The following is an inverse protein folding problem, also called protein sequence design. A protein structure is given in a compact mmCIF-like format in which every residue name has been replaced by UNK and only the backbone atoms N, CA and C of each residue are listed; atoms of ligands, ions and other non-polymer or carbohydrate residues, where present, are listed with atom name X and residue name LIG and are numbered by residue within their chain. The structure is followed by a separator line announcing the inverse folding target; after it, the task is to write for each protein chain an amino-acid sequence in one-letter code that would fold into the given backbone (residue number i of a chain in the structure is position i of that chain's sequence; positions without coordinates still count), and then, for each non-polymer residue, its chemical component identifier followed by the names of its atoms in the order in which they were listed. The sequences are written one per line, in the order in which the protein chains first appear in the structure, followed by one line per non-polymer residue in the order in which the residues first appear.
data_IF_311879729161
#
_entry.id   IF_311879729161
#
_cell.length_a   1.000
_cell.length_b   1.000
_cell.length_c   1.000
_cell.angle_alpha   90.00
_cell.angle_beta   90.00
_cell.angle_gamma   90.00
#
_symmetry.space_group_name_H-M   'P 1'
#
loop_
_entity.id
_entity.type
_entity.pdbx_description
1 polymer ?
#
# COMPACT_ATOMS: atom_id res chain seq x y z
N UNK A 1 -70.90 -2.88 13.20
CA UNK A 1 -70.13 -4.23 13.48
C UNK A 1 -68.75 -3.68 12.75
N UNK A 2 -67.99 -2.65 14.10
CA UNK A 2 -66.29 -2.37 14.10
C UNK A 2 -65.76 -3.30 13.87
N UNK A 3 -64.93 -3.90 12.87
CA UNK A 3 -63.72 -4.58 13.39
C UNK A 3 -62.78 -3.85 13.27
N UNK A 4 -62.64 -4.21 14.87
CA UNK A 4 -60.97 -3.64 15.82
C UNK A 4 -60.08 -4.89 15.22
N UNK A 5 -58.94 -4.09 14.51
CA UNK A 5 -57.97 -4.83 14.15
C UNK A 5 -56.65 -5.46 15.40
N UNK A 6 -56.53 -6.52 15.83
CA UNK A 6 -55.65 -6.60 16.82
C UNK A 6 -54.46 -6.27 17.03
N UNK A 7 -54.25 -4.92 17.72
CA UNK A 7 -52.45 -4.54 17.84
C UNK A 7 -51.64 -5.70 18.16
N UNK A 8 -51.11 -6.44 17.88
CA UNK A 8 -50.06 -7.12 17.47
C UNK A 8 -49.24 -6.72 18.16
N UNK A 9 -48.99 -6.59 19.88
CA UNK A 9 -47.43 -6.05 20.39
C UNK A 9 -46.80 -6.72 20.25
N UNK A 10 -46.31 -6.24 19.88
CA UNK A 10 -44.78 -7.11 19.63
C UNK A 10 -43.57 -7.50 20.87
N UNK A 11 -43.21 -8.76 21.19
CA UNK A 11 -42.63 -9.06 22.61
C UNK A 11 -40.91 -8.42 22.79
N UNK A 12 -40.66 -8.02 23.93
CA UNK A 12 -39.91 -7.01 24.11
C UNK A 12 -38.51 -7.63 24.03
N UNK A 13 -38.40 -9.00 23.16
CA UNK A 13 -37.64 -9.31 22.54
C UNK A 13 -36.89 -9.30 21.17
N UNK A 14 -37.99 -8.78 20.45
CA UNK A 14 -38.02 -8.59 19.19
C UNK A 14 -38.27 -7.49 19.18
N UNK A 15 -38.05 -6.31 19.61
CA UNK A 15 -37.92 -4.79 19.99
C UNK A 15 -36.33 -4.58 20.53
N UNK A 16 -35.56 -5.86 21.41
CA UNK A 16 -34.28 -5.53 21.42
C UNK A 16 -33.34 -5.80 20.01
N UNK A 17 -33.80 -6.84 19.65
CA UNK A 17 -33.26 -7.77 18.42
C UNK A 17 -33.22 -6.45 17.83
N UNK A 18 -34.51 -5.76 17.24
CA UNK A 18 -34.33 -4.45 16.53
C UNK A 18 -33.45 -3.30 16.62
N UNK A 19 -33.30 -2.95 17.86
CA UNK A 19 -32.87 -1.70 18.48
C UNK A 19 -30.73 -2.09 18.10
N UNK A 20 -30.95 -3.57 18.27
CA UNK A 20 -29.53 -3.75 18.19
C UNK A 20 -29.30 -3.99 16.88
N UNK A 21 -29.37 -4.32 15.78
CA UNK A 21 -29.70 -4.60 14.70
C UNK A 21 -29.81 -3.48 14.10
N UNK A 22 -30.43 -2.31 14.38
CA UNK A 22 -30.22 -1.18 14.02
C UNK A 22 -29.16 -0.28 14.25
N UNK A 23 -28.56 -0.20 15.95
CA UNK A 23 -27.38 0.11 15.75
C UNK A 23 -26.11 -0.46 15.23
N UNK A 24 -26.02 -1.47 15.01
CA UNK A 24 -24.99 -2.33 13.76
C UNK A 24 -25.29 -1.79 12.51
N UNK A 25 -26.23 -1.48 12.00
CA UNK A 25 -26.23 -0.92 10.88
C UNK A 25 -25.68 0.48 10.60
N UNK A 26 -26.23 1.31 11.61
CA UNK A 26 -25.08 2.62 11.80
C UNK A 26 -24.01 2.91 11.74
N UNK A 27 -23.42 1.67 12.69
CA UNK A 27 -22.08 1.58 13.10
C UNK A 27 -21.48 1.03 11.80
N UNK A 28 -21.95 -0.02 10.49
CA UNK A 28 -21.11 -0.06 9.35
C UNK A 28 -21.71 1.23 8.32
N UNK A 29 -22.51 1.43 8.13
CA UNK A 29 -22.65 3.49 7.34
C UNK A 29 -21.85 4.23 7.82
N UNK A 30 -21.68 4.16 8.80
CA UNK A 30 -20.49 5.30 9.38
C UNK A 30 -19.20 5.02 9.25
N UNK A 31 -18.50 3.76 9.44
CA UNK A 31 -17.26 2.78 8.96
C UNK A 31 -17.78 3.10 7.47
N UNK A 32 -18.42 2.53 6.75
CA UNK A 32 -18.65 2.65 5.21
C UNK A 32 -18.05 4.29 4.87
N UNK A 33 -18.97 5.03 5.62
CA UNK A 33 -18.02 6.92 4.78
C UNK A 33 -17.30 6.63 5.15
N UNK A 34 -16.63 6.65 6.14
CA UNK A 34 -15.25 7.18 7.02
C UNK A 34 -14.17 6.52 5.47
N UNK A 35 -14.34 5.05 5.45
CA UNK A 35 -13.08 4.64 4.58
C UNK A 35 -13.37 5.40 3.15
N UNK A 36 -14.50 5.67 2.62
CA UNK A 36 -14.97 6.15 1.43
C UNK A 36 -14.40 7.93 1.49
N UNK A 37 -14.60 8.24 2.73
CA UNK A 37 -13.80 9.63 2.96
C UNK A 37 -12.39 9.63 2.88
N UNK A 38 -11.48 8.54 3.67
CA UNK A 38 -10.09 8.64 3.59
C UNK A 38 -9.71 7.47 2.86
N UNK A 39 -10.00 7.25 1.73
CA UNK A 39 -9.52 6.43 0.93
C UNK A 39 -8.36 6.62 0.18
N UNK A 40 -8.29 7.51 -0.25
CA UNK A 40 -6.94 8.62 -0.63
C UNK A 40 -5.48 8.09 0.30
N UNK A 41 -5.91 8.84 1.62
CA UNK A 41 -5.24 8.55 2.74
C UNK A 41 -4.69 6.90 2.90
N UNK A 42 -5.49 6.00 3.08
CA UNK A 42 -5.61 4.37 3.20
C UNK A 42 -5.26 4.29 2.21
N UNK A 43 -5.13 4.88 1.09
CA UNK A 43 -3.89 3.94 -0.14
C UNK A 43 -2.62 4.30 0.19
N UNK A 44 -2.57 5.27 0.31
CA UNK A 44 -0.97 6.08 0.47
C UNK A 44 -0.73 5.53 1.66
N UNK A 45 -1.01 5.46 3.04
CA UNK A 45 -1.02 4.46 3.97
C UNK A 45 -0.46 3.33 3.94
N UNK A 46 -1.05 2.16 3.45
CA UNK A 46 -0.93 1.12 2.49
C UNK A 46 0.26 0.83 1.74
N UNK A 47 0.30 1.96 0.36
CA UNK A 47 1.38 1.81 0.22
C UNK A 47 2.69 1.82 0.74
N UNK A 48 2.82 2.77 1.16
CA UNK A 48 4.26 3.31 1.90
C UNK A 48 4.73 2.39 3.38
N UNK A 49 3.71 1.65 3.68
CA UNK A 49 3.61 0.75 4.78
C UNK A 49 4.50 -0.85 3.93
N UNK A 50 3.95 -1.14 3.02
CA UNK A 50 4.30 -1.96 1.93
C UNK A 50 5.95 -1.87 1.76
N UNK A 51 6.12 -0.42 1.30
CA UNK A 51 7.23 -0.22 0.71
C UNK A 51 8.34 -0.24 1.92
N UNK A 52 7.59 0.79 2.80
CA UNK A 52 8.91 0.49 4.51
C UNK A 52 9.02 -1.02 4.99
N UNK A 53 7.94 -1.99 4.21
CA UNK A 53 8.54 -3.37 5.09
C UNK A 53 9.85 -3.80 4.49
N UNK A 54 9.40 -4.13 2.75
CA UNK A 54 10.23 -3.95 2.27
C UNK A 54 11.88 -3.47 2.34
N UNK A 55 11.89 -2.25 2.43
CA UNK A 55 12.88 -1.38 3.01
C UNK A 55 13.36 -2.14 4.22
N UNK A 56 12.77 -2.55 5.25
CA UNK A 56 13.21 -3.11 6.01
C UNK A 56 13.69 -4.56 6.21
N UNK A 57 13.27 -5.18 5.30
CA UNK A 57 13.72 -6.59 5.02
C UNK A 57 15.04 -6.54 4.23
N UNK A 58 15.40 -5.64 3.52
CA UNK A 58 16.88 -5.07 2.40
C UNK A 58 17.88 -5.04 3.90
N UNK A 59 17.37 -4.02 4.50
CA UNK A 59 18.02 -3.60 5.57
C UNK A 59 18.76 -4.65 6.68
N UNK A 60 18.11 -5.42 7.04
CA UNK A 60 18.13 -7.10 7.74
C UNK A 60 18.89 -7.50 7.47
N UNK A 61 18.33 -7.75 6.03
CA UNK A 61 18.76 -9.09 4.96
C UNK A 61 19.55 -8.25 3.63
N UNK A 62 20.79 -7.71 4.25
CA UNK A 62 22.20 -7.30 3.12
C UNK A 62 21.99 -8.33 1.71
N UNK A 63 21.39 -7.61 0.85
CA UNK A 63 21.34 -8.49 -0.64
C UNK A 63 23.10 -7.91 -1.66
N UNK A 64 23.95 -8.92 -1.68
CA UNK A 64 24.71 -8.93 -2.51
C UNK A 64 24.57 -8.07 -3.68
N UNK A 65 25.94 -6.44 -3.90
CA UNK A 65 25.34 -5.81 -4.94
C UNK A 65 24.44 -4.84 -4.73
N UNK A 66 23.35 -5.08 -4.13
CA UNK A 66 22.29 -3.71 -3.72
C UNK A 66 23.00 -2.96 -2.30
N UNK A 67 22.99 -1.62 -2.89
CA UNK A 67 23.38 -0.49 -2.08
C UNK A 67 22.38 -0.40 -0.94
N UNK A 68 22.07 -0.91 -0.22
CA UNK A 68 20.97 -0.28 1.20
C UNK A 68 21.08 1.11 1.27
N UNK A 69 21.95 1.64 1.26
CA UNK A 69 22.14 3.57 1.63
C UNK A 69 21.28 3.97 0.40
N UNK A 70 21.50 3.82 -0.41
CA UNK A 70 20.40 4.20 -1.62
C UNK A 70 19.20 3.98 -1.94
N UNK A 71 18.96 1.97 -1.72
CA UNK A 71 17.51 1.74 -1.63
C UNK A 71 17.14 2.47 -0.81
N UNK A 72 17.61 2.98 0.56
CA UNK A 72 16.92 3.87 1.88
C UNK A 72 16.41 5.22 1.43
N UNK A 73 17.61 6.02 0.45
CA UNK A 73 17.61 7.12 -0.07
C UNK A 73 15.97 7.62 -1.16
N UNK A 74 16.25 6.53 -1.75
CA UNK A 74 15.04 6.11 -3.14
C UNK A 74 13.79 5.94 -1.98
N UNK A 75 13.87 5.27 -1.16
CA UNK A 75 12.70 4.57 -0.41
C UNK A 75 11.86 6.17 0.09
N UNK A 76 12.86 6.75 1.33
CA UNK A 76 12.51 7.62 1.66
C UNK A 76 12.10 9.00 0.88
N UNK A 77 12.36 9.21 -0.30
CA UNK A 77 12.18 10.11 -0.84
C UNK A 77 11.21 9.76 -1.67
N UNK A 78 10.71 8.72 -2.03
CA UNK A 78 9.29 7.90 -2.40
C UNK A 78 8.24 8.22 -1.99
N UNK A 79 8.22 7.75 -0.52
CA UNK A 79 7.39 8.14 0.93
C UNK A 79 6.46 9.56 0.85
N UNK A 80 7.79 10.31 0.85
CA UNK A 80 7.53 11.63 0.79
C UNK A 80 6.91 12.55 -0.46
N UNK A 81 7.53 12.57 -1.77
CA UNK A 81 6.92 12.52 -2.81
C UNK A 81 4.81 11.41 -2.73
N UNK A 82 5.06 11.24 -2.71
CA UNK A 82 3.75 10.22 -2.26
C UNK A 82 2.47 10.63 -1.46
N UNK A 83 3.23 11.09 -0.41
CA UNK A 83 2.37 12.11 0.57
C UNK A 83 2.04 13.49 -0.15
N UNK A 84 3.20 14.38 -0.75
CA UNK A 84 3.04 15.46 -1.30
C UNK A 84 2.05 15.48 -2.67
N UNK A 85 1.96 14.29 -3.39
CA UNK A 85 1.21 14.38 -4.50
C UNK A 85 -0.26 14.06 -4.42
N UNK A 86 -1.22 14.46 -5.73
CA UNK A 86 -2.34 13.87 -5.43
C UNK A 86 -2.23 12.71 -6.28
N UNK A 87 -3.29 12.00 -5.80
CA UNK A 87 -3.59 10.31 -5.73
C UNK A 87 -4.38 9.81 -7.39
N UNK A 88 -3.52 9.40 -8.06
CA UNK A 88 -4.04 8.54 -9.13
C UNK A 88 -3.88 7.29 -8.97
N UNK A 89 -5.48 6.68 -8.79
CA UNK A 89 -5.41 5.53 -8.37
C UNK A 89 -4.76 4.49 -9.69
N UNK A 90 -4.82 4.67 -10.82
CA UNK A 90 -4.16 4.04 -12.03
C UNK A 90 -2.81 3.89 -11.67
N UNK A 91 -1.91 4.71 -11.40
CA UNK A 91 -0.60 4.44 -11.23
C UNK A 91 -0.76 3.65 -9.74
N UNK A 92 -1.29 4.03 -8.52
CA UNK A 92 -0.91 2.98 -7.71
C UNK A 92 -1.27 1.44 -7.46
N UNK A 93 -2.39 1.35 -8.31
CA UNK A 93 -3.24 0.34 -9.14
C UNK A 93 -1.92 -0.66 -9.45
N UNK A 94 -1.24 0.28 -10.88
CA UNK A 94 -0.07 -0.67 -11.16
C UNK A 94 1.21 -0.92 -10.64
N UNK A 95 1.20 0.15 -9.56
CA UNK A 95 2.51 -0.32 -8.34
C UNK A 95 2.57 -1.43 -7.94
N UNK A 96 1.36 -1.34 -6.95
CA UNK A 96 0.75 -2.12 -6.27
C UNK A 96 0.95 -3.61 -6.75
N UNK A 97 0.37 -3.93 -8.15
CA UNK A 97 0.72 -5.35 -8.85
C UNK A 97 2.33 -5.33 -9.45
N UNK A 98 2.90 -4.52 -9.23
CA UNK A 98 4.19 -4.49 -9.73
C UNK A 98 5.21 -5.40 -8.45
N UNK A 99 4.37 -4.53 -7.15
CA UNK A 99 4.99 -5.21 -5.86
C UNK A 99 4.69 -6.16 -5.56
N UNK A 100 3.28 -6.30 -5.87
CA UNK A 100 2.88 -7.80 -5.55
C UNK A 100 3.30 -9.00 -6.13
N UNK A 101 4.27 -8.78 -7.58
CA UNK A 101 4.34 -9.76 -8.35
C UNK A 101 5.89 -10.64 -7.62
N UNK A 102 6.58 -9.71 -6.82
CA UNK A 102 7.76 -10.10 -6.11
C UNK A 102 7.00 -11.05 -5.51
N UNK A 103 8.29 -12.05 -5.36
CA UNK A 103 8.28 -13.38 -4.55
C UNK A 103 7.93 -13.18 -3.25
N UNK A 104 6.99 -14.23 -2.30
CA UNK A 104 6.66 -13.53 -1.32
C UNK A 104 7.63 -15.19 -0.01
N UNK A 105 8.45 -15.02 -0.49
CA UNK A 105 9.08 -16.10 -0.23
C UNK A 105 10.18 -15.89 1.28
N UNK A 106 10.06 -14.55 1.31
CA UNK A 106 10.50 -13.68 2.71
C UNK A 106 12.09 -13.46 2.75
N UNK A 107 12.54 -13.52 1.19
CA UNK A 107 14.23 -13.10 1.08
C UNK A 107 14.03 -12.64 -0.18
N UNK A 108 14.38 -11.09 -0.14
CA UNK A 108 13.96 -10.59 -1.15
C UNK A 108 15.83 -10.72 -1.90
N UNK A 109 15.44 -11.59 -3.18
CA UNK A 109 17.02 -11.75 -3.92
C UNK A 109 17.75 -9.96 -4.36
N UNK A 110 18.43 -10.24 -5.17
CA UNK A 110 19.17 -8.98 -5.68
C UNK A 110 18.69 -8.77 -7.20
N UNK A 111 18.02 -9.39 -7.78
CA UNK A 111 16.66 -9.62 -8.93
C UNK A 111 15.77 -8.19 -8.84
N UNK A 112 15.08 -8.94 -7.46
CA UNK A 112 13.82 -8.35 -6.60
C UNK A 112 13.91 -6.99 -6.12
N UNK A 113 15.27 -6.50 -5.26
CA UNK A 113 15.44 -5.43 -5.20
C UNK A 113 15.70 -4.33 -6.61
N UNK A 114 15.86 -4.34 -7.27
CA UNK A 114 16.67 -4.03 -8.50
C UNK A 114 15.37 -3.59 -9.21
N UNK A 115 13.89 -4.87 -9.00
CA UNK A 115 12.92 -4.63 -9.72
C UNK A 115 11.59 -3.55 -8.52
N UNK A 116 12.32 -3.74 -7.36
CA UNK A 116 11.52 -2.81 -6.21
C UNK A 116 12.12 -1.49 -6.91
N UNK A 117 13.08 -1.47 -6.67
CA UNK A 117 13.99 0.56 -7.20
C UNK A 117 13.22 0.95 -8.36
N UNK A 118 13.24 0.34 -9.54
CA UNK A 118 12.59 0.23 -10.80
C UNK A 118 11.02 0.82 -10.54
N UNK A 119 10.23 -0.40 -10.10
CA UNK A 119 8.96 0.00 -9.89
C UNK A 119 8.76 1.90 -9.17
N UNK A 120 9.74 2.27 -8.32
CA UNK A 120 9.45 3.58 -7.14
C UNK A 120 9.98 4.34 -8.43
N UNK A 121 11.14 4.48 -9.35
CA UNK A 121 11.93 5.10 -10.12
C UNK A 121 10.57 5.56 -11.45
N UNK A 122 10.10 4.42 -11.89
CA UNK A 122 8.77 4.73 -13.01
C UNK A 122 7.46 5.02 -12.42
N UNK A 123 7.29 4.86 -11.36
CA UNK A 123 6.26 5.80 -10.71
C UNK A 123 6.20 7.08 -10.32
N UNK A 124 7.53 7.65 -9.97
CA UNK A 124 8.56 9.05 -9.25
C UNK A 124 9.48 9.00 -10.57
N UNK A 125 9.81 9.39 -11.79
CA UNK A 125 10.68 9.18 -13.21
C UNK A 125 11.76 10.60 -11.96
N UNK A 126 11.48 11.79 -11.46
CA UNK A 126 12.08 12.84 -10.93
C UNK A 126 13.40 12.02 -9.88
N UNK A 127 12.81 10.61 -9.63
CA UNK A 127 13.66 10.58 -8.55
C UNK A 127 14.82 9.91 -8.91
N UNK A 128 15.17 9.42 -10.59
CA UNK A 128 16.37 9.14 -11.07
C UNK A 128 17.52 9.92 -10.84
N UNK A 129 17.29 11.36 -10.33
CA UNK A 129 17.86 12.38 -10.41
C UNK A 129 18.84 12.47 -8.67
N UNK A 130 18.00 11.51 -8.05
CA UNK A 130 18.50 10.80 -6.60
C UNK A 130 19.63 9.75 -6.87
N UNK A 131 19.91 9.26 -8.09
CA UNK A 131 20.32 7.93 -8.09
C UNK A 131 22.04 8.50 -9.26
N UNK A 132 22.65 9.13 -8.38
CA UNK A 132 23.97 9.07 -9.69
C UNK A 132 23.74 8.11 -10.50
N UNK A 133 24.33 8.19 -11.82
CA UNK A 133 24.49 7.53 -12.55
C UNK A 133 25.57 5.91 -12.32
N UNK A 134 25.56 5.18 -12.06
CA UNK A 134 26.17 3.79 -11.81
C UNK A 134 27.25 4.50 -13.30
N UNK A 135 28.24 4.35 -13.10
CA UNK A 135 29.72 4.24 -13.95
C UNK A 135 29.45 2.73 -13.85
N UNK A 136 28.92 2.52 -15.03
CA UNK A 136 29.31 0.88 -15.41
C UNK A 136 30.42 1.01 -15.79
N UNK A 137 31.66 0.57 -14.83
CA UNK A 137 32.91 0.33 -14.90
C UNK A 137 32.58 -0.99 -16.23
N UNK A 138 32.80 -0.58 -17.51
CA UNK A 138 33.14 -1.65 -18.12
C UNK A 138 34.94 -2.14 -18.20
N UNK A 139 34.62 -3.29 -17.33
CA UNK A 139 35.71 -4.40 -17.52
C UNK A 139 35.92 -5.32 -18.74
N UNK A 140 36.16 -3.95 -19.70
CA UNK A 140 36.73 -4.78 -20.84
C UNK A 140 38.28 -3.97 -20.78
N UNK A 141 38.86 -4.50 -20.45
CA UNK A 141 40.23 -4.92 -20.64
C UNK A 141 40.79 -5.96 -20.05
N UNK A 142 41.07 -7.26 -20.59
CA UNK A 142 42.53 -7.75 -20.59
C UNK A 142 42.41 -8.70 -21.14
N UNK A 143 42.95 -9.02 -22.63
CA UNK A 143 43.27 -10.66 -23.53
C UNK A 143 44.72 -9.41 -23.89
N UNK A 144 45.62 -9.96 -23.56
CA UNK A 144 47.27 -10.09 -24.53
C UNK A 144 47.90 -10.91 -23.33
#
# INVERSE_FOLDING_TARGET
MTNEVPKKRMSKGCLIALIVVGVLAVIVIIAGITCYLKKDELVKYGTAALVTSIKTELNNNPVAGVDTVRVNAITDAFIKKMNESELDYAMYGSFAQQIQALPSDKKIDSAEAVLFMQAMLDFFPELKELVPAVEVEDTTTMQD
#
